data_IF_887106966830
#
_entry.id   IF_887106966830
#
_cell.length_a   1.000
_cell.length_b   1.000
_cell.length_c   1.000
_cell.angle_alpha   90.00
_cell.angle_beta   90.00
_cell.angle_gamma   90.00
#
_symmetry.space_group_name_H-M   'P 1'
#
loop_
_entity.id
_entity.type
_entity.pdbx_description
1 polymer ?
#
# COMPACT_ATOMS: atom_id res chain seq x y z
N UNK A 1 -23.67 34.24 -34.26
CA UNK A 1 -22.68 33.33 -34.47
C UNK A 1 -21.15 33.31 -33.41
N UNK A 2 -21.28 32.02 -33.32
CA UNK A 2 -19.39 31.93 -33.14
C UNK A 2 -18.99 32.32 -31.43
N UNK A 3 -18.23 31.67 -30.82
CA UNK A 3 -17.44 30.00 -31.40
C UNK A 3 -17.02 29.37 -29.77
N UNK A 4 -16.82 28.07 -30.06
CA UNK A 4 -15.78 27.15 -29.01
C UNK A 4 -14.65 27.86 -28.35
N UNK A 5 -14.73 26.71 -27.29
CA UNK A 5 -13.67 26.02 -26.82
C UNK A 5 -12.94 26.56 -25.28
N UNK A 6 -13.23 25.39 -24.36
CA UNK A 6 -12.19 24.41 -23.42
C UNK A 6 -10.88 24.98 -23.11
N UNK A 7 -11.37 25.15 -21.85
CA UNK A 7 -10.16 24.21 -20.21
C UNK A 7 -8.98 25.38 -20.24
N UNK A 8 -8.80 25.81 -18.16
CA UNK A 8 -7.72 24.97 -17.82
C UNK A 8 -6.68 26.43 -17.09
N UNK A 9 -6.60 26.66 -16.15
CA UNK A 9 -5.78 27.10 -15.61
C UNK A 9 -5.48 27.27 -13.98
N UNK A 10 -4.62 25.51 -13.42
CA UNK A 10 -4.33 25.85 -11.85
C UNK A 10 -2.83 27.06 -11.81
N UNK A 11 -3.58 27.78 -10.98
CA UNK A 11 -1.84 28.69 -10.31
C UNK A 11 -2.06 28.49 -9.04
N UNK A 12 -0.15 28.57 -8.69
CA UNK A 12 0.80 28.29 -7.90
C UNK A 12 0.17 28.81 -6.23
N UNK A 13 0.50 27.69 -5.15
CA UNK A 13 0.81 28.42 -4.35
C UNK A 13 2.44 27.58 -3.72
N UNK A 14 3.40 27.98 -3.55
CA UNK A 14 4.66 27.46 -3.04
C UNK A 14 5.00 27.72 -1.95
N UNK A 15 5.37 26.58 -1.32
CA UNK A 15 5.67 26.49 0.05
C UNK A 15 6.95 25.64 0.23
N UNK A 16 7.96 26.74 0.77
CA UNK A 16 9.34 26.38 1.70
C UNK A 16 9.90 24.75 1.24
N UNK A 17 11.19 24.59 0.62
CA UNK A 17 11.92 23.65 1.41
C UNK A 17 13.08 24.09 2.61
N UNK A 18 11.96 23.50 3.39
CA UNK A 18 12.92 23.59 4.95
C UNK A 18 14.15 22.12 5.01
N UNK A 19 15.15 22.03 4.73
CA UNK A 19 15.81 21.29 4.97
C UNK A 19 16.05 20.85 6.23
N UNK A 20 15.05 19.59 6.10
CA UNK A 20 14.59 18.41 7.41
C UNK A 20 15.94 17.70 6.85
N UNK A 21 17.16 17.63 7.51
CA UNK A 21 18.12 15.91 7.60
C UNK A 21 17.07 15.37 8.22
N UNK A 22 16.05 14.29 7.26
CA UNK A 22 15.11 13.39 7.73
C UNK A 22 16.28 12.21 8.33
N UNK A 23 16.83 11.98 9.11
CA UNK A 23 16.64 10.47 9.60
C UNK A 23 15.59 9.80 9.20
N UNK A 24 15.66 9.44 7.77
CA UNK A 24 14.67 8.41 7.86
C UNK A 24 14.77 7.30 8.85
N UNK A 25 13.90 7.11 8.86
CA UNK A 25 14.00 5.87 10.12
C UNK A 25 13.57 4.59 9.19
N UNK A 26 15.16 3.81 9.25
CA UNK A 26 15.63 3.08 8.62
C UNK A 26 14.32 2.17 9.25
N UNK A 27 13.66 2.08 8.21
CA UNK A 27 12.19 0.74 8.02
C UNK A 27 13.30 -0.62 8.46
N UNK A 28 13.61 -0.71 9.36
CA UNK A 28 13.64 -2.17 9.79
C UNK A 28 12.19 -2.52 10.18
N UNK A 29 11.47 -2.77 8.46
CA UNK A 29 10.04 -3.43 9.00
C UNK A 29 9.99 -4.32 9.97
N UNK A 30 9.65 -3.88 11.51
CA UNK A 30 9.61 -4.49 12.58
C UNK A 30 8.50 -5.69 11.91
N UNK A 31 8.55 -6.88 12.81
CA UNK A 31 8.38 -7.98 12.59
C UNK A 31 6.91 -7.74 12.71
N UNK A 32 5.84 -8.15 12.10
CA UNK A 32 4.33 -7.86 12.21
C UNK A 32 3.59 -9.08 12.75
N UNK A 33 3.42 -8.52 13.94
CA UNK A 33 2.90 -9.89 14.49
C UNK A 33 1.65 -10.31 13.80
N UNK A 34 1.15 -11.70 13.59
CA UNK A 34 0.25 -12.72 12.54
C UNK A 34 -0.89 -11.64 13.22
N UNK A 35 -1.16 -11.48 14.05
CA UNK A 35 -2.46 -10.96 14.80
C UNK A 35 -2.94 -9.32 13.88
N UNK A 36 -1.49 -8.63 13.72
CA UNK A 36 -2.03 -7.39 12.91
C UNK A 36 -1.98 -7.76 11.23
N UNK A 37 -0.92 -8.48 10.71
CA UNK A 37 -1.26 -9.30 9.28
C UNK A 37 -2.95 -9.27 8.98
N UNK A 38 -3.38 -10.54 10.23
CA UNK A 38 -4.53 -10.89 9.59
C UNK A 38 -5.99 -9.66 9.89
N UNK A 39 -5.29 -8.77 10.64
CA UNK A 39 -6.41 -7.73 10.68
C UNK A 39 -6.15 -6.57 9.38
N UNK A 40 -4.82 -6.64 9.16
CA UNK A 40 -4.78 -5.66 8.23
C UNK A 40 -5.49 -6.39 6.71
N UNK A 41 -5.29 -7.46 6.54
CA UNK A 41 -6.07 -8.11 5.73
C UNK A 41 -7.53 -8.40 5.18
N UNK A 42 -8.22 -8.48 6.81
CA UNK A 42 -9.19 -7.93 6.62
C UNK A 42 -10.07 -7.00 6.72
N UNK A 43 -9.33 -5.91 6.84
CA UNK A 43 -9.32 -4.36 6.66
C UNK A 43 -9.60 -4.24 4.76
N UNK A 44 -8.70 -4.66 4.33
CA UNK A 44 -8.20 -4.51 2.87
C UNK A 44 -9.07 -5.15 2.05
N UNK A 45 -10.51 -5.75 2.59
CA UNK A 45 -11.42 -6.95 2.03
C UNK A 45 -10.61 -8.38 1.71
N UNK A 46 -9.45 -8.45 2.08
CA UNK A 46 -8.45 -9.78 1.67
C UNK A 46 -9.26 -11.04 2.35
N UNK A 47 -8.43 -12.09 1.83
CA UNK A 47 -8.76 -13.69 2.64
C UNK A 47 -7.04 -13.75 3.10
N UNK A 48 -7.11 -13.98 4.75
CA UNK A 48 -6.13 -14.06 4.94
C UNK A 48 -6.27 -16.09 5.23
N UNK A 49 -4.78 -16.88 4.55
CA UNK A 49 -4.70 -18.02 4.82
C UNK A 49 -3.30 -17.93 5.73
N UNK A 50 -2.75 -19.08 6.67
CA UNK A 50 -2.01 -19.33 7.40
C UNK A 50 -1.65 -21.01 7.33
N UNK A 51 -0.45 -21.09 7.39
CA UNK A 51 0.65 -22.47 7.38
C UNK A 51 1.64 -22.64 7.82
N UNK A 52 1.39 -23.01 9.23
CA UNK A 52 2.98 -22.65 9.98
C UNK A 52 3.42 -21.27 9.73
N UNK A 53 4.60 -21.12 9.90
CA UNK A 53 5.24 -19.92 9.78
C UNK A 53 5.03 -19.02 8.96
N UNK A 54 4.30 -19.22 7.90
CA UNK A 54 4.00 -18.27 6.60
C UNK A 54 2.47 -18.08 6.42
N UNK A 55 2.34 -17.12 6.22
CA UNK A 55 0.70 -16.61 5.82
C UNK A 55 0.73 -15.79 5.09
N UNK A 56 -0.25 -15.71 4.43
CA UNK A 56 -0.59 -14.95 2.70
C UNK A 56 -1.80 -14.24 3.12
N UNK A 57 -1.92 -12.81 2.83
CA UNK A 57 -3.24 -11.87 2.07
C UNK A 57 -3.72 -11.81 1.07
N UNK A 58 -4.97 -12.21 0.64
CA UNK A 58 -5.30 -12.13 -1.08
C UNK A 58 -6.00 -11.35 -0.92
N UNK A 59 -6.34 -10.28 -1.90
CA UNK A 59 -7.23 -9.22 -1.95
C UNK A 59 -7.19 -8.59 -3.46
N UNK A 60 -8.05 -7.72 -3.63
CA UNK A 60 -8.36 -7.48 -4.87
C UNK A 60 -8.41 -5.46 -5.29
N UNK A 61 -7.80 -5.22 -5.64
CA UNK A 61 -7.14 -3.66 -6.17
C UNK A 61 -8.32 -2.95 -6.44
N UNK A 62 -8.03 -2.03 -6.84
CA UNK A 62 -9.33 -1.18 -7.32
C UNK A 62 -9.66 -1.49 -8.75
N UNK A 63 -8.76 -1.74 -9.62
CA UNK A 63 -8.74 -2.08 -11.12
C UNK A 63 -9.14 -4.21 -11.15
N UNK A 64 -9.54 -4.57 -9.78
CA UNK A 64 -9.75 -5.75 -9.65
C UNK A 64 -8.98 -7.03 -9.83
N UNK A 65 -7.98 -6.51 -9.68
CA UNK A 65 -7.08 -7.51 -10.00
C UNK A 65 -6.39 -8.43 -8.84
N UNK A 66 -6.12 -9.26 -8.69
CA UNK A 66 -5.64 -10.28 -7.29
C UNK A 66 -4.76 -10.06 -7.08
N UNK A 67 -4.50 -10.33 -6.27
CA UNK A 67 -2.92 -9.97 -5.38
C UNK A 67 -2.48 -10.92 -3.79
N UNK A 68 -1.84 -11.84 -4.15
CA UNK A 68 -1.14 -12.32 -2.80
C UNK A 68 -0.28 -11.65 -2.24
N UNK A 69 -0.33 -11.15 -1.01
CA UNK A 69 1.05 -10.72 -0.18
C UNK A 69 1.69 -12.42 0.72
N UNK A 70 2.52 -12.39 0.77
CA UNK A 70 3.37 -13.31 1.16
C UNK A 70 3.74 -12.83 2.54
N UNK A 71 3.76 -13.52 3.61
CA UNK A 71 4.68 -13.31 5.03
C UNK A 71 5.57 -14.60 5.23
N UNK A 72 6.31 -14.59 5.53
CA UNK A 72 7.33 -15.18 6.72
C UNK A 72 7.61 -15.06 7.96
N UNK A 73 6.82 -15.23 9.35
CA UNK A 73 7.11 -15.24 10.50
C UNK A 73 7.23 -13.82 11.05
N UNK A 74 6.29 -13.58 10.18
CA UNK A 74 5.66 -12.02 10.60
C UNK A 74 6.42 -11.26 9.25
N UNK A 75 7.16 -11.31 8.47
CA UNK A 75 8.03 -10.63 7.72
C UNK A 75 7.42 -10.90 6.29
N UNK A 76 7.44 -9.55 5.67
CA UNK A 76 6.69 -9.16 4.55
C UNK A 76 7.75 -9.96 3.57
N UNK A 77 7.28 -11.01 2.54
CA UNK A 77 8.66 -11.53 1.86
C UNK A 77 8.20 -10.62 0.37
N UNK A 78 6.79 -11.25 -0.41
CA UNK A 78 6.49 -10.56 -2.09
C UNK A 78 5.31 -10.69 -1.65
N UNK A 79 4.50 -9.96 -3.06
CA UNK A 79 3.57 -9.74 -3.21
C UNK A 79 3.39 -10.34 -4.89
N UNK A 80 2.27 -11.57 -5.27
CA UNK A 80 2.63 -12.02 -6.03
C UNK A 80 1.03 -12.09 -6.67
N UNK A 81 0.39 -12.03 -8.15
CA UNK A 81 -0.55 -12.45 -9.03
C UNK A 81 -1.43 -13.55 -8.38
N UNK A 82 -2.61 -13.45 -7.78
CA UNK A 82 -3.55 -14.77 -7.67
C UNK A 82 -5.01 -15.29 -8.59
#
# INVERSE_FOLDING_TARGET
>A
MNGKRFRTGIAAAALGLAACVLAAPVAHAEKLSEKTIKKECEAAGGVYSRSGTVSTCTYKDIKGNKWMDWFSGGHYVDTIPW
#
